data_IF_337463012807
#
_entry.id   IF_337463012807
#
_cell.length_a   1.000
_cell.length_b   1.000
_cell.length_c   1.000
_cell.angle_alpha   90.00
_cell.angle_beta   90.00
_cell.angle_gamma   90.00
#
_symmetry.space_group_name_H-M   'P 1'
#
loop_
_entity.id
_entity.type
_entity.pdbx_description
1 polymer ?
#
# COMPACT_ATOMS: atom_id res chain seq x y z
N UNK A 1 -22.98 18.24 -13.50
CA UNK A 1 -23.94 16.79 -12.99
C UNK A 1 -22.76 16.05 -12.07
N UNK A 2 -21.99 15.58 -12.76
CA UNK A 2 -21.14 14.54 -12.35
C UNK A 2 -20.12 14.85 -11.11
N UNK A 3 -19.03 15.77 -11.47
CA UNK A 3 -18.61 16.46 -10.37
C UNK A 3 -19.53 17.31 -8.73
N UNK A 4 -20.09 17.48 -9.18
CA UNK A 4 -21.53 17.70 -8.12
C UNK A 4 -22.23 16.73 -7.16
N UNK A 5 -22.62 15.36 -7.75
CA UNK A 5 -22.67 14.25 -7.38
C UNK A 5 -21.75 13.79 -6.48
N UNK A 6 -20.57 13.29 -6.81
CA UNK A 6 -19.52 13.32 -6.50
C UNK A 6 -18.68 14.16 -5.04
N UNK A 7 -19.05 15.53 -5.32
CA UNK A 7 -17.85 16.23 -4.52
C UNK A 7 -19.37 15.79 -2.98
N UNK A 8 -20.27 16.08 -3.40
CA UNK A 8 -21.62 16.00 -2.42
C UNK A 8 -21.65 14.46 -1.54
N UNK A 9 -21.32 13.22 -2.38
CA UNK A 9 -21.15 12.17 -1.89
C UNK A 9 -19.67 11.78 -1.24
N UNK A 10 -19.34 12.85 -1.27
CA UNK A 10 -17.52 12.67 -0.57
C UNK A 10 -17.92 12.96 0.92
N UNK A 11 -18.10 14.19 0.74
CA UNK A 11 -18.65 14.86 2.07
C UNK A 11 -19.35 14.41 2.62
N UNK A 12 -20.98 13.88 2.73
CA UNK A 12 -22.02 13.84 3.43
C UNK A 12 -22.60 12.07 3.20
N UNK A 13 -21.35 11.52 2.78
CA UNK A 13 -21.45 9.92 2.87
C UNK A 13 -22.67 9.34 1.70
N UNK A 14 -22.05 7.90 1.05
CA UNK A 14 -22.98 7.66 -0.05
C UNK A 14 -24.32 6.55 1.10
N UNK A 15 -25.47 7.53 0.69
CA UNK A 15 -26.41 6.96 1.10
C UNK A 15 -27.81 7.32 0.50
N UNK A 16 -28.89 6.56 0.84
CA UNK A 16 -30.29 6.92 -0.35
C UNK A 16 -30.55 8.40 0.27
N UNK A 17 -30.24 8.86 1.46
CA UNK A 17 -30.78 10.07 1.70
C UNK A 17 -29.75 10.79 1.11
N UNK A 18 -28.35 10.94 1.16
CA UNK A 18 -27.62 11.70 0.59
C UNK A 18 -27.72 11.88 -1.24
N UNK A 19 -28.33 10.82 -1.65
CA UNK A 19 -28.29 10.85 -2.94
C UNK A 19 -29.55 11.50 -3.19
N UNK A 20 -30.88 11.66 -2.75
CA UNK A 20 -32.15 12.33 -2.94
C UNK A 20 -31.65 13.58 -2.79
N UNK A 21 -30.79 14.11 -1.73
CA UNK A 21 -30.65 15.22 -1.46
C UNK A 21 -29.34 16.39 -2.55
N UNK A 22 -28.94 15.39 -3.25
CA UNK A 22 -27.89 15.88 -4.26
C UNK A 22 -28.91 16.37 -5.63
N UNK A 23 -30.14 15.22 -5.76
CA UNK A 23 -30.70 15.20 -6.59
C UNK A 23 -31.40 16.26 -6.61
N UNK A 24 -32.30 16.57 -5.48
CA UNK A 24 -33.25 17.87 -4.66
C UNK A 24 -32.58 19.05 -5.09
N UNK A 25 -31.75 19.22 -4.83
CA UNK A 25 -30.70 20.42 -5.02
C UNK A 25 -29.78 20.86 -6.14
N UNK A 26 -29.71 19.92 -6.67
CA UNK A 26 -29.56 20.37 -8.29
C UNK A 26 -30.57 20.06 -9.10
N UNK A 27 -31.32 20.00 -8.99
CA UNK A 27 -32.58 19.49 -10.20
C UNK A 27 -32.16 18.84 -11.01
N UNK A 28 -31.76 17.77 -11.11
CA UNK A 28 -30.92 16.42 -12.08
C UNK A 28 -32.19 15.79 -12.49
N UNK A 29 -32.16 15.29 -13.49
CA UNK A 29 -33.70 14.08 -13.78
C UNK A 29 -32.74 12.79 -12.44
N UNK A 30 -33.95 12.26 -12.07
CA UNK A 30 -33.67 11.06 -10.74
C UNK A 30 -32.39 10.09 -11.49
N UNK A 31 -33.65 9.44 -12.88
CA UNK A 31 -33.61 8.33 -13.13
C UNK A 31 -32.16 8.23 -13.96
N UNK A 32 -31.65 9.76 -15.02
CA UNK A 32 -29.86 10.14 -14.97
C UNK A 32 -29.28 9.72 -14.41
N UNK A 33 -29.33 10.24 -13.01
CA UNK A 33 -28.64 10.43 -11.64
C UNK A 33 -28.16 8.81 -11.14
N UNK A 34 -29.08 8.15 -11.04
CA UNK A 34 -29.13 6.57 -10.81
C UNK A 34 -28.24 5.59 -11.87
N UNK A 35 -28.73 5.82 -12.84
CA UNK A 35 -27.45 5.38 -13.93
C UNK A 35 -26.87 5.42 -14.02
N UNK A 36 -26.17 6.59 -13.80
CA UNK A 36 -24.27 7.19 -13.96
C UNK A 36 -24.06 6.11 -12.86
N UNK A 37 -24.79 6.27 -11.33
CA UNK A 37 -24.46 5.90 -10.21
C UNK A 37 -24.12 4.55 -10.61
N UNK A 38 -25.21 3.55 -11.18
CA UNK A 38 -24.92 2.11 -11.31
C UNK A 38 -23.81 1.69 -12.15
N UNK A 39 -24.07 2.54 -13.18
CA UNK A 39 -22.83 2.45 -13.74
C UNK A 39 -21.91 2.19 -13.84
N UNK A 40 -21.16 3.26 -12.53
CA UNK A 40 -19.96 3.85 -11.79
C UNK A 40 -19.52 2.48 -10.71
N UNK A 41 -20.76 2.07 -10.13
CA UNK A 41 -21.00 0.98 -8.91
C UNK A 41 -19.87 0.26 -10.05
N UNK A 42 -20.79 -0.36 -10.82
CA UNK A 42 -20.51 -1.86 -12.00
C UNK A 42 -19.26 -1.54 -12.31
N UNK A 43 -19.01 -0.33 -13.37
CA UNK A 43 -17.29 -0.38 -13.46
C UNK A 43 -16.17 -0.31 -12.19
N UNK A 44 -16.81 0.18 -11.23
CA UNK A 44 -15.97 -0.07 -9.84
C UNK A 44 -15.86 -1.53 -9.07
N UNK A 45 -17.01 -2.54 -9.23
CA UNK A 45 -17.10 -3.51 -8.73
C UNK A 45 -16.17 -4.65 -10.10
N UNK A 46 -16.23 -4.23 -11.26
CA UNK A 46 -15.37 -4.76 -12.38
C UNK A 46 -13.74 -4.43 -12.02
N UNK A 47 -13.47 -3.57 -12.41
CA UNK A 47 -12.18 -3.48 -11.60
C UNK A 47 -11.91 -3.87 -10.31
N UNK A 48 -12.30 -3.96 -9.66
CA UNK A 48 -12.14 -4.68 -8.36
C UNK A 48 -11.97 -6.03 -8.74
N UNK A 49 -13.05 -6.59 -9.34
CA UNK A 49 -12.79 -8.22 -9.42
C UNK A 49 -11.32 -8.54 -10.60
N UNK A 50 -11.31 -7.67 -11.56
CA UNK A 50 -10.24 -7.93 -12.22
C UNK A 50 -8.54 -8.27 -11.86
N UNK A 51 -8.61 -6.81 -10.36
CA UNK A 51 -8.18 -6.68 -9.25
C UNK A 51 -7.26 -7.82 -8.54
N UNK A 52 -8.92 -8.50 -7.77
CA UNK A 52 -8.41 -9.87 -7.08
C UNK A 52 -8.18 -10.63 -8.14
N UNK A 53 -8.71 -11.04 -9.29
CA UNK A 53 -8.11 -11.88 -10.45
C UNK A 53 -6.52 -11.96 -10.70
N UNK A 54 -5.71 -10.57 -10.29
CA UNK A 54 -4.83 -10.20 -10.44
C UNK A 54 -3.52 -11.51 -10.03
N UNK A 55 -2.88 -11.50 -10.78
CA UNK A 55 -1.60 -12.89 -10.05
C UNK A 55 -0.73 -12.41 -9.05
N UNK A 56 -0.44 -10.37 -9.73
CA UNK A 56 -0.58 -9.73 -8.23
C UNK A 56 -1.25 -10.21 -6.50
N UNK A 57 -2.33 -10.51 -6.95
CA UNK A 57 -2.95 -10.51 -5.82
C UNK A 57 -3.07 -11.84 -5.23
N UNK A 58 -3.48 -12.30 -6.02
CA UNK A 58 -3.18 -14.00 -5.49
C UNK A 58 -1.89 -14.49 -5.28
N UNK A 59 -0.59 -13.98 -5.86
CA UNK A 59 0.24 -14.15 -4.54
C UNK A 59 0.48 -13.53 -3.20
N UNK A 60 0.21 -12.21 -2.96
CA UNK A 60 -0.26 -11.78 -1.45
C UNK A 60 -1.01 -12.62 -1.08
N UNK A 61 -2.27 -13.34 -1.30
CA UNK A 61 -2.90 -14.17 -0.38
C UNK A 61 -2.03 -15.02 -0.58
N UNK A 62 -1.24 -16.24 -1.33
CA UNK A 62 -0.32 -17.03 -1.14
C UNK A 62 0.70 -16.49 0.08
N UNK A 63 1.29 -15.85 0.36
CA UNK A 63 2.37 -14.62 1.10
C UNK A 63 1.85 -14.86 2.65
N UNK A 64 0.87 -13.96 2.86
CA UNK A 64 -0.42 -14.27 3.80
C UNK A 64 -0.37 -15.69 4.45
N UNK A 65 -0.72 -16.51 3.50
CA UNK A 65 -1.17 -17.89 3.96
C UNK A 65 0.12 -18.62 4.81
N UNK A 66 1.24 -18.72 4.30
CA UNK A 66 2.78 -18.83 4.60
C UNK A 66 2.82 -17.74 6.11
N UNK A 67 2.64 -16.71 5.78
CA UNK A 67 2.74 -16.25 7.04
C UNK A 67 2.02 -16.55 8.05
N UNK A 68 1.21 -16.55 7.85
CA UNK A 68 -0.06 -17.10 8.97
C UNK A 68 0.31 -18.41 9.52
N UNK A 69 0.35 -19.60 8.43
CA UNK A 69 1.46 -20.85 9.04
C UNK A 69 2.62 -20.73 9.96
N UNK A 70 2.92 -19.70 9.87
CA UNK A 70 4.33 -19.61 10.73
C UNK A 70 4.01 -18.87 12.23
N UNK A 71 2.83 -18.04 12.59
CA UNK A 71 2.91 -17.54 13.51
C UNK A 71 3.41 -15.78 13.32
N UNK A 72 3.29 -15.58 12.21
CA UNK A 72 4.50 -14.27 12.01
C UNK A 72 3.50 -13.16 12.30
N UNK A 73 2.19 -12.69 12.31
CA UNK A 73 1.32 -11.99 12.58
C UNK A 73 1.59 -11.29 14.03
N UNK A 74 1.82 -12.43 15.14
CA UNK A 74 2.00 -12.32 16.16
C UNK A 74 3.39 -11.57 16.82
N UNK A 75 4.89 -11.82 15.74
CA UNK A 75 5.99 -11.24 16.57
C UNK A 75 6.28 -10.78 15.38
N UNK A 76 5.98 -10.09 14.27
CA UNK A 76 6.67 -9.12 13.77
C UNK A 76 5.89 -8.01 12.79
N UNK A 77 4.42 -8.12 13.28
CA UNK A 77 3.71 -6.96 12.36
C UNK A 77 4.17 -5.70 12.49
N UNK A 78 4.58 -4.82 14.10
CA UNK A 78 5.11 -3.98 13.94
C UNK A 78 6.17 -3.38 14.25
N UNK A 79 7.40 -4.06 14.32
CA UNK A 79 8.98 -4.04 14.15
C UNK A 79 9.06 -3.24 12.89
N UNK A 80 8.56 -2.91 12.01
CA UNK A 80 9.31 -2.29 10.74
C UNK A 80 8.31 -0.40 11.50
N UNK A 81 7.23 -0.82 12.10
CA UNK A 81 6.39 0.49 12.32
C UNK A 81 6.97 1.65 13.24
N UNK A 82 7.77 0.60 14.45
CA UNK A 82 8.16 0.77 15.66
C UNK A 82 9.29 1.47 15.12
N UNK A 83 10.47 0.95 14.11
CA UNK A 83 11.48 1.17 13.70
C UNK A 83 11.37 3.11 13.27
N UNK A 84 10.67 2.86 12.27
CA UNK A 84 10.13 3.96 11.44
C UNK A 84 9.92 5.35 11.99
N UNK A 85 9.24 4.85 13.21
CA UNK A 85 8.48 6.15 14.23
C UNK A 85 10.22 6.62 15.15
N UNK A 86 11.04 5.46 15.79
CA UNK A 86 11.61 5.68 16.23
C UNK A 86 12.68 6.95 15.52
N UNK A 87 13.43 6.51 14.24
CA UNK A 87 13.80 7.08 13.21
C UNK A 87 13.44 8.27 13.53
N UNK A 88 12.11 8.76 13.38
CA UNK A 88 11.23 9.92 12.73
C UNK A 88 11.04 10.67 14.42
N UNK A 89 11.51 10.17 15.29
CA UNK A 89 11.17 11.11 16.67
C UNK A 89 12.51 11.13 17.30
N UNK A 90 13.85 10.69 17.06
CA UNK A 90 15.09 10.34 17.48
C UNK A 90 16.38 10.80 16.84
N UNK A 91 16.15 10.40 15.31
CA UNK A 91 17.30 10.96 14.32
C UNK A 91 17.16 12.17 14.45
N UNK A 92 18.90 12.81 14.00
CA UNK A 92 18.23 13.94 13.27
C UNK A 92 18.29 13.72 11.84
N UNK A 93 17.52 14.52 11.25
CA UNK A 93 16.49 14.34 10.02
C UNK A 93 17.01 15.80 9.04
N UNK A 94 17.45 15.78 7.89
CA UNK A 94 17.55 16.83 7.23
C UNK A 94 16.84 17.75 7.50
N UNK A 95 16.93 19.31 7.42
CA UNK A 95 15.82 20.20 7.14
C UNK A 95 15.33 20.18 5.76
N UNK A 96 13.58 20.61 5.54
CA UNK A 96 13.17 20.85 4.41
C UNK A 96 13.93 21.60 3.37
N UNK A 97 14.47 22.16 3.84
CA UNK A 97 14.87 23.17 2.48
C UNK A 97 16.36 22.80 2.30
N UNK A 98 16.87 22.00 3.12
CA UNK A 98 18.12 21.22 2.19
C UNK A 98 17.33 19.54 1.60
N UNK A 99 16.32 19.02 1.17
CA UNK A 99 15.45 18.51 0.83
C UNK A 99 14.25 18.64 -0.44
N UNK A 100 14.90 19.64 -1.21
CA UNK A 100 13.78 20.57 -1.64
C UNK A 100 12.23 20.85 -1.24
N UNK A 101 12.34 21.33 -0.02
CA UNK A 101 11.04 21.05 0.67
C UNK A 101 10.25 19.57 1.25
N UNK A 102 11.05 18.48 0.96
CA UNK A 102 10.44 17.50 1.79
C UNK A 102 10.65 17.05 3.82
N UNK A 103 9.79 17.56 3.87
CA UNK A 103 9.59 17.32 5.33
C UNK A 103 9.66 15.47 5.71
N UNK A 104 10.68 14.58 5.87
CA UNK A 104 11.26 13.56 6.21
C UNK A 104 10.80 12.97 7.79
N UNK A 105 10.29 13.92 8.44
CA UNK A 105 9.95 13.73 9.82
C UNK A 105 8.29 13.25 9.41
N UNK A 106 7.88 13.93 8.71
CA UNK A 106 6.51 13.69 8.01
C UNK A 106 6.08 12.90 6.99
N UNK A 107 6.85 12.19 6.60
CA UNK A 107 7.01 11.21 5.58
C UNK A 107 6.93 10.01 6.35
N UNK A 108 8.23 9.73 7.44
CA UNK A 108 8.12 8.41 8.12
C UNK A 108 7.03 8.30 9.13
N UNK A 109 6.68 9.39 9.46
CA UNK A 109 5.53 9.52 10.56
C UNK A 109 3.97 8.76 9.92
N UNK A 110 3.54 9.39 8.33
CA UNK A 110 3.26 8.71 7.36
C UNK A 110 3.20 7.07 7.07
N UNK A 111 4.92 6.64 7.14
CA UNK A 111 5.00 5.47 6.99
C UNK A 111 4.61 4.55 8.32
N UNK A 112 5.00 5.07 9.25
CA UNK A 112 4.63 4.11 10.24
C UNK A 112 3.63 3.94 10.99
N UNK A 113 2.58 4.74 10.12
CA UNK A 113 0.78 5.19 10.65
C UNK A 113 0.68 3.84 9.49
N UNK A 114 0.58 4.13 8.38
CA UNK A 114 0.34 3.53 7.22
C UNK A 114 0.60 1.92 7.30
N UNK A 115 1.90 1.23 8.20
CA UNK A 115 2.41 0.04 8.73
C UNK A 115 1.01 -0.20 9.74
N UNK A 116 0.48 0.48 10.56
CA UNK A 116 -0.15 0.58 11.34
C UNK A 116 -1.66 0.22 11.21
N UNK A 117 -1.42 0.76 10.27
CA UNK A 117 -3.51 0.57 9.78
C UNK A 117 -4.08 2.09 10.70
N UNK A 118 -3.46 3.11 11.15
CA UNK A 118 -3.51 4.07 11.56
C UNK A 118 -4.04 5.75 10.74
N UNK A 119 -4.55 6.17 11.52
CA UNK A 119 -5.18 7.77 10.57
C UNK A 119 -4.18 7.97 9.98
N UNK A 120 -3.82 8.68 8.94
CA UNK A 120 -2.46 9.05 8.43
C UNK A 120 -2.45 10.77 8.63
N UNK A 121 -1.06 11.19 9.20
CA UNK A 121 -0.99 13.20 9.31
C UNK A 121 -1.16 13.19 7.94
N UNK A 122 -1.69 14.62 7.53
CA UNK A 122 -0.86 15.49 6.50
C UNK A 122 -0.15 15.87 6.30
N UNK A 123 0.06 15.40 4.98
CA UNK A 123 1.30 15.70 4.38
C UNK A 123 1.39 16.90 3.54
N UNK A 124 2.00 17.76 3.57
CA UNK A 124 2.93 19.15 2.34
C UNK A 124 2.72 18.23 1.57
N UNK A 125 1.93 19.44 0.12
CA UNK A 125 2.30 19.09 -0.97
C UNK A 125 3.90 18.40 -1.53
N UNK A 126 4.86 18.85 -1.03
CA UNK A 126 6.02 18.41 -1.51
C UNK A 126 6.38 17.27 -0.86
N UNK A 127 6.08 16.61 0.15
CA UNK A 127 6.39 15.53 0.87
C UNK A 127 5.36 14.45 0.47
N UNK A 128 3.53 14.80 -0.04
CA UNK A 128 3.09 13.68 -0.68
C UNK A 128 3.78 13.65 -2.29
N UNK A 129 3.64 14.61 -3.04
CA UNK A 129 4.46 14.23 -4.72
C UNK A 129 5.67 13.16 -4.21
N UNK A 130 6.61 13.73 -3.21
CA UNK A 130 7.99 12.88 -3.08
C UNK A 130 7.71 11.37 -2.66
N UNK A 131 6.53 11.19 -1.62
CA UNK A 131 6.44 10.14 -1.54
C UNK A 131 5.52 9.35 -2.22
N UNK A 132 4.32 9.68 -3.06
CA UNK A 132 3.80 9.25 -3.92
C UNK A 132 4.61 8.58 -5.41
N UNK A 133 5.86 9.63 -6.00
CA UNK A 133 6.95 9.17 -6.87
C UNK A 133 7.23 8.15 -6.68
N UNK A 134 7.87 7.40 -4.97
CA UNK A 134 8.53 6.71 -4.61
C UNK A 134 7.79 5.18 -4.90
N UNK A 135 6.15 5.42 -3.96
CA UNK A 135 5.50 4.40 -4.21
C UNK A 135 5.20 3.75 -5.62
N UNK A 136 4.96 5.03 -6.61
CA UNK A 136 5.10 4.20 -8.33
C UNK A 136 5.99 3.92 -9.12
N UNK A 137 7.22 4.18 -8.27
CA UNK A 137 8.92 3.36 -8.84
C UNK A 137 8.38 1.87 -8.03
N UNK A 138 8.25 2.07 -6.58
CA UNK A 138 8.11 0.58 -6.50
C UNK A 138 7.12 0.12 -6.76
N UNK A 139 6.17 0.23 -7.34
CA UNK A 139 5.16 -0.50 -7.74
C UNK A 139 5.22 -0.62 -9.57
N UNK A 140 5.76 -0.10 -9.90
CA UNK A 140 6.78 0.02 -11.44
C UNK A 140 7.86 -1.26 -11.45
N UNK A 141 8.44 -1.50 -10.39
CA UNK A 141 9.46 -2.52 -10.17
C UNK A 141 9.07 -3.82 -9.87
N UNK A 142 8.32 -3.60 -8.59
CA UNK A 142 7.13 -4.97 -8.78
C UNK A 142 6.18 -5.59 -9.97
N UNK A 143 5.75 -4.66 -10.43
CA UNK A 143 5.32 -5.50 -11.53
C UNK A 143 5.91 -5.52 -12.98
N UNK A 144 6.51 -6.09 -12.99
CA UNK A 144 7.80 -6.76 -14.21
C UNK A 144 7.48 -8.06 -14.33
N UNK A 145 7.75 -8.82 -15.67
CA UNK A 145 7.32 -9.85 -15.97
C UNK A 145 9.11 -10.61 -14.54
N UNK A 146 9.62 -10.18 -14.56
CA UNK A 146 11.05 -10.36 -13.65
C UNK A 146 10.86 -10.64 -12.26
N UNK A 147 9.69 -9.28 -11.73
CA UNK A 147 9.05 -9.26 -10.71
C UNK A 147 7.94 -10.62 -10.40
N UNK A 148 7.66 -10.79 -10.74
CA UNK A 148 6.10 -11.88 -10.77
C UNK A 148 7.09 -13.28 -10.50
N UNK A 149 7.75 -13.25 -11.61
CA UNK A 149 8.64 -14.74 -11.51
C UNK A 149 9.49 -14.65 -9.82
N UNK A 150 10.12 -13.52 -9.68
CA UNK A 150 11.23 -13.60 -8.74
C UNK A 150 10.31 -14.07 -7.07
N UNK A 151 8.96 -13.59 -7.55
CA UNK A 151 7.95 -13.28 -6.37
C UNK A 151 7.47 -14.74 -6.24
N UNK A 152 7.08 -15.78 -7.48
CA UNK A 152 6.34 -17.10 -7.30
C UNK A 152 8.01 -17.31 -6.85
N UNK A 153 9.02 -17.23 -7.83
CA UNK A 153 10.07 -18.59 -7.15
C UNK A 153 10.48 -18.36 -5.46
N UNK A 154 10.14 -17.55 -5.15
CA UNK A 154 10.92 -16.86 -3.49
C UNK A 154 9.26 -17.38 -3.10
N UNK A 155 8.15 -17.58 -3.16
CA UNK A 155 6.64 -18.24 -2.62
C UNK A 155 6.95 -20.10 -2.38
N UNK A 156 6.94 -20.48 -3.66
CA UNK A 156 7.41 -21.54 -4.00
C UNK A 156 8.65 -21.81 -3.15
N UNK A 157 9.26 -21.15 -3.02
CA UNK A 157 10.93 -21.65 -1.76
C UNK A 157 10.22 -21.68 -0.60
N UNK A 158 9.71 -20.88 -0.38
CA UNK A 158 8.95 -20.41 1.33
C UNK A 158 8.14 -21.86 1.72
N UNK A 159 6.95 -22.38 0.76
CA UNK A 159 6.27 -23.49 1.11
C UNK A 159 6.80 -24.62 1.10
N UNK A 160 8.34 -25.14 0.54
CA UNK A 160 8.83 -26.02 0.98
C UNK A 160 9.44 -26.07 2.28
N UNK A 161 9.52 -24.87 3.16
CA UNK A 161 9.76 -25.10 4.94
C UNK A 161 8.91 -25.10 5.78
N UNK A 162 9.06 -26.07 6.72
CA UNK A 162 8.23 -26.74 8.06
C UNK A 162 8.05 -25.56 8.84
N UNK A 163 8.89 -24.61 9.05
CA UNK A 163 9.16 -23.54 10.18
C UNK A 163 9.63 -22.43 9.03
N UNK A 164 9.57 -21.11 10.05
CA UNK A 164 9.99 -19.87 9.66
C UNK A 164 11.75 -19.97 9.04
N UNK A 165 12.49 -19.81 7.94
CA UNK A 165 14.09 -20.01 8.04
C UNK A 165 15.04 -19.24 8.54
N UNK A 166 15.03 -19.22 9.82
CA UNK A 166 16.51 -18.88 10.43
C UNK A 166 18.13 -18.79 9.95
N UNK A 167 18.23 -17.50 9.83
CA UNK A 167 20.06 -17.18 9.53
C UNK A 167 20.12 -17.11 10.44
N UNK A 168 21.62 -17.77 10.91
CA UNK A 168 22.70 -17.67 12.10
C UNK A 168 23.80 -16.66 11.43
N UNK A 169 23.77 -16.64 10.03
CA UNK A 169 24.82 -15.25 9.99
C UNK A 169 23.78 -13.75 9.87
N UNK A 170 24.50 -12.52 11.32
CA UNK A 170 24.29 -11.81 11.83
C UNK A 170 24.19 -10.64 9.97
N UNK A 171 25.22 -11.02 9.50
CA UNK A 171 25.41 -9.89 8.17
C UNK A 171 24.54 -9.82 6.85
N UNK A 172 23.91 -11.43 7.00
CA UNK A 172 22.86 -11.66 6.00
C UNK A 172 21.08 -10.98 6.47
N UNK A 173 20.85 -11.08 7.67
CA UNK A 173 19.89 -10.81 8.84
C UNK A 173 18.65 -9.73 7.91
N UNK A 174 19.31 -8.58 7.44
CA UNK A 174 19.12 -7.43 6.78
C UNK A 174 18.68 -7.16 5.96
N UNK A 175 19.51 -7.81 4.90
CA UNK A 175 19.52 -8.37 3.17
C UNK A 175 18.39 -8.94 2.56
N UNK A 176 18.61 -10.33 3.37
CA UNK A 176 17.74 -11.73 3.32
C UNK A 176 17.37 -12.35 4.15
N UNK A 177 16.35 -11.86 4.95
CA UNK A 177 15.80 -12.12 6.45
C UNK A 177 14.97 -13.65 6.23
N UNK A 178 14.84 -13.89 5.16
CA UNK A 178 14.09 -15.33 5.05
C UNK A 178 15.21 -16.48 4.08
N UNK A 179 16.79 -15.93 3.93
CA UNK A 179 17.50 -16.52 3.81
C UNK A 179 17.24 -17.61 2.16
N UNK A 180 16.84 -16.55 1.29
CA UNK A 180 16.06 -17.26 0.20
C UNK A 180 17.50 -16.99 -0.88
N UNK A 181 18.47 -16.09 -0.80
CA UNK A 181 19.22 -16.03 -1.26
C UNK A 181 20.49 -17.55 -1.49
N UNK A 182 20.18 -17.92 -2.47
CA UNK A 182 21.25 -18.79 -2.83
C UNK A 182 22.94 -17.82 -3.21
N UNK A 183 22.75 -17.10 -3.99
CA UNK A 183 23.99 -16.15 -3.96
C UNK A 183 23.66 -14.87 -4.87
N UNK A 184 23.38 -13.75 -4.00
CA UNK A 184 23.46 -11.89 -4.74
C UNK A 184 24.22 -11.36 -4.59
N UNK A 185 25.15 -11.83 -6.07
CA UNK A 185 25.86 -10.28 -6.07
C UNK A 185 24.93 -9.16 -6.56
N UNK A 186 24.71 -8.43 -5.42
CA UNK A 186 24.04 -7.15 -5.84
C UNK A 186 24.89 -6.54 -5.93
N UNK A 187 25.33 -6.00 -7.29
CA UNK A 187 25.55 -4.73 -7.61
C UNK A 187 24.81 -4.14 -7.67
N UNK A 188 24.56 -3.20 -6.79
CA UNK A 188 24.02 -1.59 -7.08
C UNK A 188 24.93 -0.82 -8.09
N UNK A 189 23.73 -0.81 -9.83
CA UNK A 189 24.73 0.22 -10.22
C UNK A 189 24.22 1.68 -9.81
#
# INVERSE_FOLDING_TARGET
MKKKVLNHLLENGCSSHSVDEVIAASKFNKNSVLEYMNQRIQMAQENVHEECDSLSFSNIESWLQVFKKWNLPELCLYEPALVINAIANNEDLPEPKELDGVDLKSVYKFLGNALMGLPQPNLDAKSAEFLAKEFEILVGEANTEVGDSETGRINQKLETYKELPFCTQREKSSIDPLCLSDNLNFQRK
#
